data_IF_736269415681
#
_entry.id   IF_736269415681
#
_cell.length_a   1.000
_cell.length_b   1.000
_cell.length_c   1.000
_cell.angle_alpha   90.00
_cell.angle_beta   90.00
_cell.angle_gamma   90.00
#
_symmetry.space_group_name_H-M   'P 1'
#
loop_
_entity.id
_entity.type
_entity.pdbx_description
1 polymer ?
#
# COMPACT_ATOMS: atom_id res chain seq x y z
N UNK A 1 13.76 8.18 30.70
CA UNK A 1 12.87 7.52 29.32
C UNK A 1 14.05 7.17 28.74
N UNK A 2 13.73 6.12 27.99
CA UNK A 2 14.77 5.11 26.79
C UNK A 2 14.75 6.00 25.63
N UNK A 3 15.43 5.47 25.19
CA UNK A 3 15.66 5.80 23.42
C UNK A 3 14.41 5.40 22.72
N UNK A 4 14.05 4.54 22.63
CA UNK A 4 12.33 3.71 22.25
C UNK A 4 11.36 4.55 23.28
N UNK A 5 11.36 4.85 24.27
CA UNK A 5 10.30 5.10 25.12
C UNK A 5 10.27 6.30 24.46
N UNK A 6 11.55 7.67 24.01
CA UNK A 6 11.25 8.70 23.39
C UNK A 6 11.02 8.86 22.05
N UNK A 7 11.46 7.51 21.26
CA UNK A 7 10.94 7.81 19.77
C UNK A 7 9.16 7.48 19.67
N UNK A 8 9.19 6.30 20.93
CA UNK A 8 7.72 6.01 20.52
C UNK A 8 6.38 7.10 21.47
N UNK A 9 6.76 8.20 21.94
CA UNK A 9 6.58 9.29 22.42
C UNK A 9 6.41 9.83 21.22
N UNK A 10 6.63 9.98 20.62
CA UNK A 10 7.27 11.13 19.32
C UNK A 10 6.11 10.78 18.34
N UNK A 11 6.43 9.36 18.00
CA UNK A 11 5.51 8.98 16.94
C UNK A 11 4.06 9.09 17.31
N UNK A 12 3.69 8.42 18.82
CA UNK A 12 2.29 8.89 19.33
C UNK A 12 1.81 10.05 19.38
N UNK A 13 2.78 10.81 19.96
CA UNK A 13 2.02 12.91 19.54
C UNK A 13 1.61 13.35 18.37
N UNK A 14 2.45 12.72 17.12
CA UNK A 14 2.64 13.23 15.73
C UNK A 14 1.35 12.44 15.23
N UNK A 15 1.53 11.12 15.66
CA UNK A 15 -0.12 10.09 15.02
C UNK A 15 -1.22 11.09 15.52
N UNK A 16 -1.25 11.40 17.27
CA UNK A 16 -2.80 12.21 17.56
C UNK A 16 -2.64 13.36 16.64
N UNK A 17 -1.87 14.19 16.16
CA UNK A 17 -2.42 15.42 15.63
C UNK A 17 -3.28 15.10 14.76
N UNK A 18 -3.40 14.26 13.97
CA UNK A 18 -4.60 14.06 12.99
C UNK A 18 -5.49 13.26 13.11
N UNK A 19 -5.76 12.64 14.76
CA UNK A 19 -6.56 11.85 15.57
C UNK A 19 -8.32 12.11 14.88
N UNK A 20 -8.33 13.21 15.37
CA UNK A 20 -9.72 13.91 15.34
C UNK A 20 -9.82 13.81 13.86
N UNK A 21 -9.39 14.43 12.76
CA UNK A 21 -9.44 14.45 11.71
C UNK A 21 -9.90 12.89 10.71
N UNK A 22 -8.99 12.15 11.16
CA UNK A 22 -9.22 10.37 11.02
C UNK A 22 -11.05 10.11 11.76
N UNK A 23 -11.29 10.68 12.61
CA UNK A 23 -12.57 10.08 13.57
C UNK A 23 -13.66 11.17 13.65
N UNK A 24 -13.46 12.10 12.32
CA UNK A 24 -14.33 12.61 11.20
C UNK A 24 -14.54 12.45 10.26
N UNK A 25 -13.56 12.09 9.36
CA UNK A 25 -13.54 10.95 8.34
C UNK A 25 -14.32 9.93 8.09
N UNK A 26 -14.16 9.15 9.86
CA UNK A 26 -14.86 7.75 10.23
C UNK A 26 -16.54 8.23 10.28
N UNK A 27 -17.09 9.07 11.10
CA UNK A 27 -17.94 9.61 11.49
C UNK A 27 -18.83 10.00 10.17
N UNK A 28 -17.95 10.42 8.91
CA UNK A 28 -18.34 11.01 7.32
C UNK A 28 -19.29 9.43 7.01
N UNK A 29 -17.92 9.05 6.87
CA UNK A 29 -18.53 7.83 5.85
C UNK A 29 -19.32 6.83 6.48
N UNK A 30 -19.52 6.74 7.84
CA UNK A 30 -20.55 5.51 8.22
C UNK A 30 -21.62 5.31 7.73
N UNK A 31 -22.69 6.19 7.24
CA UNK A 31 -23.49 6.05 6.45
C UNK A 31 -23.25 4.91 5.66
N UNK A 32 -22.30 5.25 4.67
CA UNK A 32 -21.68 4.84 3.28
C UNK A 32 -21.44 3.51 3.87
N UNK A 33 -20.66 3.07 4.66
CA UNK A 33 -20.27 2.28 5.26
C UNK A 33 -20.65 1.06 5.43
N UNK A 34 -22.16 1.60 5.99
CA UNK A 34 -23.53 0.46 6.61
C UNK A 34 -24.39 0.31 5.52
N UNK A 35 -23.85 1.19 4.17
CA UNK A 35 -24.91 0.97 2.97
C UNK A 35 -24.11 0.07 1.76
N UNK A 36 -22.90 0.32 1.52
CA UNK A 36 -22.33 -0.48 0.60
C UNK A 36 -21.58 -1.52 1.30
N UNK A 37 -20.53 -2.67 0.12
CA UNK A 37 -19.98 -3.41 0.78
C UNK A 37 -18.68 -3.86 1.05
N UNK A 38 -19.14 -4.64 1.88
CA UNK A 38 -17.60 -5.55 2.66
C UNK A 38 -16.22 -6.00 1.40
N UNK A 39 -15.25 -5.37 1.98
CA UNK A 39 -13.71 -6.54 1.14
C UNK A 39 -14.11 -7.83 1.70
N UNK A 40 -15.01 -8.20 2.19
CA UNK A 40 -15.05 -9.89 2.45
C UNK A 40 -15.76 -10.05 1.82
N UNK A 41 -16.50 -9.37 0.78
CA UNK A 41 -17.58 -9.62 -0.51
C UNK A 41 -16.36 -9.89 -1.28
N UNK A 42 -15.03 -9.70 -1.50
CA UNK A 42 -14.09 -10.14 -2.36
C UNK A 42 -13.48 -11.62 -2.07
N UNK A 43 -13.87 -11.98 -1.12
CA UNK A 43 -12.67 -13.14 -1.00
C UNK A 43 -13.69 -14.14 -1.31
N UNK A 44 -13.15 -15.19 -2.92
CA UNK A 44 -13.89 -16.59 -2.79
C UNK A 44 -14.48 -17.48 -1.84
N UNK A 45 -15.66 -18.23 -1.22
CA UNK A 45 -15.93 -18.68 -1.16
C UNK A 45 -15.51 -19.98 -1.21
N UNK A 46 -13.89 -20.39 -1.35
CA UNK A 46 -13.12 -21.87 -1.65
C UNK A 46 -12.64 -21.67 -0.98
N UNK A 47 -12.54 -22.52 0.22
CA UNK A 47 -11.55 -23.00 1.27
C UNK A 47 -10.35 -23.43 0.75
N UNK A 48 -10.03 -23.01 -0.60
CA UNK A 48 -8.47 -23.52 -0.74
C UNK A 48 -7.73 -22.48 -1.81
N UNK A 49 -7.21 -21.74 -0.92
CA UNK A 49 -5.96 -20.83 -1.59
C UNK A 49 -5.85 -21.56 -3.24
N UNK A 50 -6.87 -20.85 -4.14
CA UNK A 50 -6.41 -21.54 -5.23
C UNK A 50 -4.88 -20.87 -5.90
N UNK A 51 -4.27 -21.77 -6.89
CA UNK A 51 -3.13 -21.13 -7.15
C UNK A 51 -3.09 -19.77 -8.25
N UNK A 52 -3.33 -18.88 -7.40
CA UNK A 52 -3.60 -17.63 -8.04
C UNK A 52 -3.16 -16.60 -7.62
N UNK A 53 -2.46 -15.94 -8.90
CA UNK A 53 -0.58 -14.72 -8.55
C UNK A 53 -1.97 -13.41 -8.39
N UNK A 54 -1.63 -12.49 -7.69
CA UNK A 54 -1.85 -11.24 -7.66
C UNK A 54 -0.06 -9.80 -7.99
N UNK A 55 -0.79 -9.04 -8.76
CA UNK A 55 0.44 -7.70 -9.04
C UNK A 55 -0.07 -6.82 -8.23
N UNK A 56 0.90 -6.77 -7.08
CA UNK A 56 0.90 -5.37 -6.76
C UNK A 56 1.61 -4.20 -7.24
N UNK A 57 1.21 -3.14 -7.55
CA UNK A 57 1.65 -2.18 -7.76
C UNK A 57 1.91 -1.01 -7.36
N UNK A 58 3.06 -0.70 -7.04
CA UNK A 58 2.99 0.69 -5.97
C UNK A 58 3.63 1.65 -6.89
N UNK A 59 4.38 2.32 -5.68
CA UNK A 59 4.71 4.11 -6.65
C UNK A 59 6.50 4.22 -6.78
N UNK A 60 6.82 3.37 -6.36
CA UNK A 60 8.88 3.26 -6.39
C UNK A 60 9.17 3.52 -7.77
N UNK A 61 10.31 4.40 -7.72
CA UNK A 61 11.04 4.67 -9.17
C UNK A 61 10.91 3.18 -9.77
N UNK A 62 11.69 1.97 -9.39
CA UNK A 62 12.25 1.17 -10.39
C UNK A 62 10.39 1.03 -11.37
N UNK A 63 9.54 1.24 -10.87
CA UNK A 63 8.46 0.93 -12.23
C UNK A 63 8.94 1.40 -13.57
N UNK A 64 9.09 3.13 -13.06
CA UNK A 64 9.31 3.68 -14.47
C UNK A 64 10.71 2.81 -15.31
N UNK A 65 11.93 3.24 -14.28
CA UNK A 65 12.88 2.49 -14.64
C UNK A 65 13.06 1.26 -15.94
N UNK A 66 12.09 0.37 -15.16
CA UNK A 66 12.26 -1.13 -16.09
C UNK A 66 10.99 -1.00 -16.47
N UNK A 67 10.47 -0.18 -17.01
CA UNK A 67 8.83 -0.05 -17.33
C UNK A 67 7.80 -1.56 -17.77
N UNK A 68 7.60 -1.36 -16.24
CA UNK A 68 7.02 -2.53 -15.79
C UNK A 68 5.43 -2.43 -15.75
N UNK A 69 5.17 -1.27 -16.20
CA UNK A 69 3.36 -1.11 -16.84
C UNK A 69 3.34 -1.58 -18.09
N UNK A 70 4.07 -1.48 -18.69
CA UNK A 70 4.14 -1.58 -20.41
C UNK A 70 4.16 -2.91 -20.15
N UNK A 71 5.55 -3.35 -19.31
CA UNK A 71 5.89 -5.31 -19.60
C UNK A 71 4.25 -6.03 -19.17
N UNK A 72 3.89 -5.25 -18.37
CA UNK A 72 2.24 -5.69 -17.80
C UNK A 72 1.16 -5.64 -18.63
N UNK A 73 1.51 -4.43 -19.35
CA UNK A 73 0.07 -3.78 -20.27
C UNK A 73 0.43 -4.89 -21.58
N UNK A 74 1.75 -5.02 -22.23
CA UNK A 74 1.78 -6.37 -23.13
C UNK A 74 1.93 -7.70 -22.67
N UNK A 75 2.15 -8.06 -21.50
CA UNK A 75 1.73 -9.26 -20.98
C UNK A 75 0.34 -10.19 -21.42
N UNK A 76 0.59 -11.49 -21.10
CA UNK A 76 -0.83 -12.31 -21.05
C UNK A 76 -0.99 -12.78 -19.80
N UNK A 77 -0.76 -11.72 -18.98
CA UNK A 77 -1.17 -12.29 -17.03
C UNK A 77 -2.45 -12.37 -17.02
N UNK A 78 -3.45 -13.16 -16.05
CA UNK A 78 -4.07 -13.36 -16.07
C UNK A 78 -4.76 -13.43 -14.37
N UNK A 79 -3.90 -13.12 -13.74
CA UNK A 79 -4.17 -12.83 -12.40
C UNK A 79 -4.73 -11.80 -11.82
N UNK A 80 -4.73 -11.56 -10.91
CA UNK A 80 -5.09 -10.25 -10.00
C UNK A 80 -4.19 -8.85 -9.94
N UNK A 81 -4.73 -7.71 -10.38
CA UNK A 81 -4.13 -6.51 -10.36
C UNK A 81 -4.64 -5.66 -9.44
N UNK A 82 -3.59 -5.05 -8.10
CA UNK A 82 -3.73 -4.42 -6.88
C UNK A 82 -3.28 -3.07 -7.23
N UNK A 83 -3.51 -2.21 -7.86
CA UNK A 83 -2.68 -1.10 -7.93
C UNK A 83 -2.98 -0.02 -6.65
N UNK A 84 -1.66 0.71 -5.76
CA UNK A 84 -1.65 1.60 -5.12
C UNK A 84 -2.76 2.97 -5.74
N UNK A 85 -3.56 3.57 -5.22
CA UNK A 85 -4.51 4.76 -6.03
C UNK A 85 -2.97 6.16 -6.20
N UNK A 86 -2.39 6.09 -5.73
CA UNK A 86 -1.40 7.10 -6.15
C UNK A 86 -0.45 6.79 -7.71
N UNK A 87 -0.83 5.50 -7.97
CA UNK A 87 -0.43 4.94 -9.41
C UNK A 87 -1.38 4.27 -10.21
N UNK A 88 -2.94 4.23 -9.68
CA UNK A 88 -3.89 4.17 -11.11
C UNK A 88 -3.99 5.03 -12.30
N UNK A 89 -4.29 6.27 -12.50
CA UNK A 89 -3.69 6.73 -13.28
C UNK A 89 -2.65 6.48 -14.46
N UNK A 90 -1.50 6.21 -13.60
CA UNK A 90 -0.07 5.85 -14.38
C UNK A 90 -0.97 4.81 -15.14
N UNK A 91 -1.17 3.31 -14.34
CA UNK A 91 -0.99 2.16 -14.78
C UNK A 91 -2.31 1.95 -16.07
N UNK A 92 -3.52 2.72 -15.88
CA UNK A 92 -4.18 2.83 -16.86
C UNK A 92 -3.52 3.68 -18.34
N UNK A 93 -3.10 4.91 -18.12
CA UNK A 93 -2.20 5.66 -19.26
C UNK A 93 -1.27 4.12 -20.05
N UNK A 94 -0.58 3.44 -19.14
CA UNK A 94 0.10 2.50 -19.65
C UNK A 94 -0.81 1.32 -20.36
N UNK A 95 -1.92 1.49 -20.36
CA UNK A 95 -2.62 0.25 -21.16
C UNK A 95 -2.89 -0.99 -20.10
N UNK A 96 -2.41 -0.92 -18.86
CA UNK A 96 -2.92 -1.74 -17.96
C UNK A 96 -4.11 -1.34 -17.36
N UNK A 97 -5.70 -1.81 -17.95
CA UNK A 97 -7.06 -0.84 -18.21
C UNK A 97 -7.59 -2.34 -17.16
N UNK A 98 -8.57 -2.12 -16.70
CA UNK A 98 -9.58 -3.46 -16.30
C UNK A 98 -10.15 -3.69 -17.27
N UNK A 99 -10.17 -3.37 -18.37
CA UNK A 99 -10.82 -4.50 -19.95
C UNK A 99 -10.00 -5.39 -20.31
N UNK A 100 -8.49 -5.09 -20.23
CA UNK A 100 -7.43 -6.28 -20.13
C UNK A 100 -7.20 -7.02 -19.08
N UNK A 101 -7.72 -6.50 -17.93
CA UNK A 101 -7.31 -7.09 -16.50
C UNK A 101 -8.29 -6.90 -15.93
N UNK A 102 -9.87 -8.32 -15.84
CA UNK A 102 -11.04 -7.64 -15.40
C UNK A 102 -10.72 -8.09 -14.13
N UNK A 103 -9.90 -8.81 -13.82
CA UNK A 103 -9.19 -8.77 -11.78
C UNK A 103 -8.83 -7.65 -11.26
N UNK A 104 -9.62 -5.87 -11.63
CA UNK A 104 -8.88 -4.94 -11.24
C UNK A 104 -9.00 -4.26 -10.12
N UNK A 105 -8.20 -4.19 -8.98
CA UNK A 105 -8.54 -3.32 -8.50
C UNK A 105 -7.63 -1.95 -7.51
N UNK A 106 -7.94 -1.23 -6.91
CA UNK A 106 -7.12 0.09 -6.78
C UNK A 106 -7.47 -0.16 -4.85
N UNK A 107 -6.16 0.19 -4.18
CA UNK A 107 -6.34 0.21 -2.65
C UNK A 107 -6.04 1.77 -2.11
N UNK A 108 -7.09 2.07 -1.38
CA UNK A 108 -6.87 3.61 -0.76
C UNK A 108 -6.71 3.20 0.76
N UNK A 109 -5.34 3.66 1.47
CA UNK A 109 -5.33 3.35 2.97
C UNK A 109 -5.40 4.86 3.36
N UNK A 110 -4.52 5.56 3.19
CA UNK A 110 -4.00 6.77 3.83
C UNK A 110 -5.67 7.81 3.63
N UNK A 111 -5.68 8.58 4.68
CA UNK A 111 -7.14 9.34 5.35
C UNK A 111 -7.19 11.08 4.98
N UNK A 112 -5.92 10.97 4.21
CA UNK A 112 -5.50 12.69 3.94
C UNK A 112 -6.45 13.80 3.05
N UNK A 113 -6.54 14.68 2.92
CA UNK A 113 -7.07 14.87 1.68
C UNK A 113 -6.86 15.24 0.36
N UNK A 114 -5.56 14.83 0.30
CA UNK A 114 -4.64 15.13 -1.19
C UNK A 114 -5.01 13.70 -1.78
N UNK A 115 -5.39 12.71 -1.23
CA UNK A 115 -5.59 11.16 -1.82
C UNK A 115 -6.85 11.47 -2.82
N UNK A 116 -7.39 12.61 -2.47
CA UNK A 116 -8.73 12.90 -3.77
C UNK A 116 -7.46 12.91 -5.03
N UNK A 117 -7.01 13.62 -5.17
CA UNK A 117 -6.36 14.15 -6.50
C UNK A 117 -5.76 12.24 -6.98
N UNK A 118 -5.73 11.72 -6.76
CA UNK A 118 -5.44 10.49 -7.43
C UNK A 118 -6.51 9.63 -8.07
N UNK A 119 -8.07 10.10 -7.82
CA UNK A 119 -8.50 9.94 -8.92
C UNK A 119 -9.24 10.60 -9.76
N UNK A 120 -8.75 12.06 -9.86
CA UNK A 120 -8.79 12.88 -10.65
C UNK A 120 -8.33 13.04 -11.81
N UNK A 121 -8.71 11.99 -12.58
CA UNK A 121 -8.22 11.90 -14.01
C UNK A 121 -9.14 10.83 -15.01
N UNK A 122 -9.18 11.34 -16.18
CA UNK A 122 -10.51 10.82 -17.18
C UNK A 122 -10.59 9.55 -17.60
N UNK A 123 -9.39 8.83 -17.45
CA UNK A 123 -9.04 7.68 -17.58
C UNK A 123 -10.08 6.44 -16.38
N UNK A 124 -9.75 7.27 -15.50
CA UNK A 124 -10.79 6.85 -13.81
C UNK A 124 -11.82 6.59 -14.46
N UNK A 125 -12.65 7.42 -14.88
CA UNK A 125 -14.02 8.22 -14.93
C UNK A 125 -14.66 7.15 -16.22
N UNK A 126 -13.87 6.59 -17.53
CA UNK A 126 -13.71 5.80 -18.40
C UNK A 126 -13.96 4.32 -17.62
N UNK A 127 -13.27 4.32 -16.90
CA UNK A 127 -12.98 2.66 -16.37
C UNK A 127 -13.61 2.25 -14.91
N UNK A 128 -13.78 3.20 -14.30
CA UNK A 128 -14.12 3.30 -13.20
C UNK A 128 -15.28 2.30 -12.64
N UNK A 129 -16.33 2.39 -13.70
CA UNK A 129 -17.55 1.48 -13.43
C UNK A 129 -16.84 -0.59 -13.10
N UNK A 130 -15.62 -0.60 -13.83
CA UNK A 130 -15.40 -1.95 -13.92
C UNK A 130 -13.66 -1.90 -13.26
N UNK A 131 -13.45 -1.28 -11.61
CA UNK A 131 -12.90 -1.11 -11.06
C UNK A 131 -13.56 -1.81 -9.74
N UNK A 132 -12.65 -2.42 -8.82
CA UNK A 132 -13.45 -2.36 -7.67
C UNK A 132 -12.23 -1.89 -6.62
N UNK A 133 -12.73 -0.53 -6.10
CA UNK A 133 -12.25 -0.10 -4.73
C UNK A 133 -12.11 -0.52 -3.52
N UNK A 134 -10.85 -0.55 -2.57
CA UNK A 134 -10.63 -1.48 -1.86
C UNK A 134 -10.33 -0.02 -0.69
N UNK A 135 -10.90 0.62 0.48
CA UNK A 135 -10.86 1.79 0.92
C UNK A 135 -10.88 1.69 2.20
N UNK A 136 -10.07 1.98 3.39
CA UNK A 136 -10.42 1.89 4.66
C UNK A 136 -11.82 2.90 5.31
N UNK A 137 -12.00 2.55 6.03
CA UNK A 137 -13.28 3.41 6.98
C UNK A 137 -12.60 4.76 7.29
N UNK A 138 -11.20 5.03 7.58
CA UNK A 138 -10.83 6.12 7.88
C UNK A 138 -10.38 7.14 6.53
N UNK A 139 -10.50 6.58 5.04
CA UNK A 139 -10.49 7.14 4.46
C UNK A 139 -10.88 8.75 4.28
N UNK A 140 -9.89 9.66 3.70
CA UNK A 140 -10.80 11.08 3.18
C UNK A 140 -12.36 11.13 2.53
N UNK A 141 -13.63 11.36 3.22
CA UNK A 141 -14.91 11.01 2.37
C UNK A 141 -14.82 11.77 0.81
N UNK A 142 -14.12 12.83 0.87
CA UNK A 142 -13.59 13.54 -0.59
C UNK A 142 -13.91 12.69 -1.38
N UNK A 143 -12.34 11.69 -1.27
CA UNK A 143 -11.53 10.83 -2.00
C UNK A 143 -12.50 9.80 -2.20
N UNK A 144 -13.31 9.84 -1.30
CA UNK A 144 -14.08 8.26 -1.25
C UNK A 144 -14.96 8.33 -2.63
N UNK A 145 -15.78 9.76 -2.15
CA UNK A 145 -16.61 10.41 -3.21
C UNK A 145 -16.70 10.23 -4.50
N UNK A 146 -15.15 11.15 -4.90
CA UNK A 146 -14.46 11.30 -6.06
C UNK A 146 -14.70 9.94 -6.66
N UNK A 147 -13.52 9.00 -6.10
CA UNK A 147 -13.48 7.72 -6.70
C UNK A 147 -14.89 6.98 -7.13
N UNK A 148 -16.30 6.64 -6.46
CA UNK A 148 -17.67 6.72 -6.33
C UNK A 148 -18.36 7.63 -7.96
N UNK A 149 -18.44 8.88 -7.81
CA UNK A 149 -18.44 9.52 -9.20
C UNK A 149 -17.63 9.00 -10.18
N UNK A 150 -16.57 8.62 -10.56
CA UNK A 150 -16.02 7.41 -11.45
C UNK A 150 -16.48 6.11 -12.00
N UNK A 151 -18.02 5.64 -10.93
CA UNK A 151 -17.96 4.34 -10.96
C UNK A 151 -17.36 3.19 -10.25
N UNK A 152 -16.29 3.84 -9.40
CA UNK A 152 -15.16 2.64 -8.89
C UNK A 152 -16.31 2.04 -7.51
N UNK A 153 -16.36 0.51 -7.85
CA UNK A 153 -16.85 0.03 -6.73
C UNK A 153 -16.64 -0.18 -5.16
N UNK A 154 -16.70 0.52 -4.21
CA UNK A 154 -16.19 1.09 -3.32
C UNK A 154 -16.40 -0.35 -2.39
N UNK A 155 -15.70 -0.87 -1.26
CA UNK A 155 -15.62 -2.51 -0.73
C UNK A 155 -14.87 -1.79 0.71
N UNK A 156 -14.98 -1.83 1.89
CA UNK A 156 -14.54 -1.14 3.31
C UNK A 156 -14.04 -2.42 3.78
N UNK A 157 -12.71 -1.55 4.68
CA UNK A 157 -12.21 -2.72 5.69
C UNK A 157 -11.70 -1.89 6.48
N UNK A 158 -11.60 -2.18 7.63
CA UNK A 158 -10.86 -1.75 8.82
C UNK A 158 -9.49 -1.35 8.43
N UNK A 159 -8.45 -0.44 8.40
CA UNK A 159 -7.12 -0.10 8.96
C UNK A 159 -6.49 -0.61 10.12
N UNK A 160 -5.34 -1.05 10.84
CA UNK A 160 -5.13 -1.26 12.51
C UNK A 160 -4.51 0.32 12.77
N UNK A 161 -4.63 1.25 13.38
CA UNK A 161 -4.45 2.44 13.11
C UNK A 161 -4.37 2.91 14.82
N UNK A 162 -4.46 2.30 15.81
CA UNK A 162 -4.69 2.55 17.40
C UNK A 162 -3.72 1.70 18.04
N UNK A 163 -3.06 2.19 19.34
CA UNK A 163 -2.64 0.81 19.84
C UNK A 163 -3.95 -0.37 20.84
N UNK A 164 -3.25 -1.76 21.27
CA UNK A 164 -4.23 -2.20 21.84
C UNK A 164 -4.48 -1.33 23.25
N UNK A 165 -5.32 -0.72 23.34
CA UNK A 165 -6.32 -0.16 24.24
C UNK A 165 -8.01 -0.99 24.70
N UNK A 166 -8.29 -1.50 24.44
CA UNK A 166 -8.90 -2.77 24.56
C UNK A 166 -10.31 -2.18 24.15
N UNK A 167 -11.47 -1.88 25.60
CA UNK A 167 -13.17 -1.26 24.96
C UNK A 167 -12.51 0.15 24.64
N UNK A 168 -11.33 0.95 25.18
CA UNK A 168 -10.56 1.89 25.37
C UNK A 168 -10.37 2.50 23.33
N UNK A 169 -10.19 1.22 22.78
CA UNK A 169 -9.72 1.40 21.30
C UNK A 169 -10.41 1.98 20.44
N UNK A 170 -10.23 3.31 19.99
CA UNK A 170 -11.04 3.52 18.43
C UNK A 170 -11.00 2.23 17.71
N UNK A 171 -10.18 1.71 17.06
CA UNK A 171 -10.78 0.36 16.31
C UNK A 171 -11.60 -0.75 16.91
N UNK A 172 -11.79 -0.93 18.29
CA UNK A 172 -13.07 -1.70 18.94
C UNK A 172 -13.76 -0.41 18.81
N UNK A 173 -14.04 0.61 19.12
CA UNK A 173 -15.02 1.24 19.17
C UNK A 173 -16.00 1.20 17.69
N UNK A 174 -15.00 1.96 16.58
CA UNK A 174 -15.29 1.90 14.60
C UNK A 174 -16.13 0.51 14.84
N UNK A 175 -15.49 -0.41 14.99
CA UNK A 175 -16.06 -1.91 14.87
C UNK A 175 -17.15 -2.08 14.96
N UNK A 176 -17.54 -1.67 16.60
CA UNK A 176 -18.92 -1.84 16.88
C UNK A 176 -19.93 -1.01 16.39
N UNK A 177 -19.19 -0.04 16.39
CA UNK A 177 -19.97 1.28 15.38
C UNK A 177 -20.77 0.68 14.01
N UNK A 178 -19.56 0.19 13.42
CA UNK A 178 -19.66 -0.73 11.92
C UNK A 178 -20.99 -1.91 11.98
N UNK A 179 -20.58 -2.36 12.90
CA UNK A 179 -21.71 -3.82 13.14
C UNK A 179 -23.11 -3.56 14.11
N UNK A 180 -23.56 -2.29 13.96
CA UNK A 180 -24.90 -1.81 14.74
C UNK A 180 -25.51 -1.99 13.31
N UNK A 181 -25.26 -1.74 12.11
CA UNK A 181 -26.28 -2.01 10.96
C UNK A 181 -26.04 -3.14 10.18
N UNK A 182 -26.20 -3.04 8.60
CA UNK A 182 -25.68 -3.83 7.75
C UNK A 182 -24.58 -4.51 8.03
N UNK A 183 -23.28 -4.55 8.67
CA UNK A 183 -21.80 -5.51 8.64
C UNK A 183 -21.85 -6.03 10.03
N UNK A 184 -22.80 -6.24 10.51
CA UNK A 184 -23.18 -7.49 11.80
C UNK A 184 -22.19 -8.11 12.21
N UNK A 185 -21.48 -8.98 11.18
CA UNK A 185 -20.39 -9.58 11.26
C UNK A 185 -18.52 -9.04 11.10
N UNK A 186 -18.68 -7.78 10.88
CA UNK A 186 -18.04 -6.87 10.75
C UNK A 186 -17.16 -6.62 9.30
N UNK A 187 -16.32 -6.03 9.31
CA UNK A 187 -15.25 -5.90 7.89
C UNK A 187 -14.44 -6.30 8.52
N UNK A 188 -13.70 -7.00 7.34
CA UNK A 188 -11.93 -7.33 7.91
C UNK A 188 -11.60 -6.25 8.20
N UNK A 189 -9.97 -6.51 8.95
CA UNK A 189 -9.01 -5.87 9.20
C UNK A 189 -7.72 -6.39 9.09
N UNK A 190 -7.03 -5.45 8.64
CA UNK A 190 -5.98 -5.50 7.81
C UNK A 190 -4.88 -4.65 8.60
N UNK A 191 -3.50 -5.06 8.59
CA UNK A 191 -1.91 -4.76 8.87
C UNK A 191 -1.49 -3.38 7.47
N UNK A 192 -1.46 -2.05 8.05
CA UNK A 192 -1.14 -1.12 7.08
C UNK A 192 0.29 -1.24 6.47
N UNK A 193 1.60 -1.45 7.74
CA UNK A 193 2.81 -1.30 7.70
C UNK A 193 3.06 0.14 7.69
N UNK A 194 2.61 1.04 7.78
CA UNK A 194 2.57 2.52 7.29
C UNK A 194 2.36 3.02 5.78
N UNK A 195 1.94 2.01 4.73
CA UNK A 195 2.20 2.35 3.43
C UNK A 195 1.10 1.83 2.76
N UNK A 196 0.18 2.06 1.60
CA UNK A 196 -0.57 1.88 0.73
C UNK A 196 0.04 0.23 0.33
N UNK A 197 1.50 0.16 -0.37
CA UNK A 197 1.74 -0.96 -1.12
C UNK A 197 2.07 -2.19 0.10
N UNK A 198 2.10 -2.24 1.14
CA UNK A 198 2.33 -3.27 2.02
C UNK A 198 0.60 -3.81 2.40
N UNK A 199 -0.50 -3.12 2.67
CA UNK A 199 -1.48 -3.07 2.98
C UNK A 199 -1.86 -3.86 1.43
N UNK A 200 -1.54 -3.38 0.43
CA UNK A 200 -1.73 -4.18 -0.93
C UNK A 200 -1.37 -5.69 -0.91
N UNK A 201 -0.14 -5.96 -0.23
CA UNK A 201 0.03 -7.23 -0.31
C UNK A 201 -0.93 -7.93 0.86
N UNK A 202 -1.23 -7.38 2.13
CA UNK A 202 -1.79 -8.20 2.67
C UNK A 202 -3.71 -8.60 1.97
N UNK A 203 -4.18 -7.45 1.43
CA UNK A 203 -5.11 -7.54 0.59
C UNK A 203 -5.15 -8.89 -0.35
N UNK A 204 -4.37 -9.10 -1.00
CA UNK A 204 -3.65 -9.68 -2.01
C UNK A 204 -3.90 -11.04 -1.49
N UNK A 205 -3.27 -11.67 -0.48
CA UNK A 205 -3.50 -12.93 0.02
C UNK A 205 -4.46 -12.89 1.41
N UNK A 206 -4.82 -12.07 2.10
CA UNK A 206 -5.61 -12.58 3.06
C UNK A 206 -7.15 -12.03 2.44
N UNK A 207 -7.63 -10.84 2.00
CA UNK A 207 -8.80 -11.06 0.93
C UNK A 207 -8.50 -11.59 0.30
N UNK A 208 -8.14 -11.25 -1.18
CA UNK A 208 -8.07 -12.12 -2.68
C UNK A 208 -7.70 -13.83 -2.27
N UNK A 209 -6.87 -14.04 -1.53
CA UNK A 209 -6.52 -15.74 -1.25
C UNK A 209 -5.71 -15.59 -2.45
N UNK A 210 -4.71 -15.05 -2.78
CA UNK A 210 -3.93 -15.34 -3.42
C UNK A 210 -2.42 -15.85 -2.81
N UNK A 211 -2.12 -16.88 -3.81
CA UNK A 211 -0.87 -18.30 -2.84
C UNK A 211 -0.02 -17.38 -3.42
N UNK A 212 0.41 -16.74 -4.79
CA UNK A 212 1.68 -15.43 -5.13
C UNK A 212 1.35 -14.37 -4.93
N UNK A 213 2.24 -13.11 -4.58
CA UNK A 213 1.86 -11.96 -4.68
C UNK A 213 3.49 -11.43 -5.47
N UNK A 214 3.14 -11.45 -6.14
CA UNK A 214 4.55 -10.51 -6.81
C UNK A 214 4.55 -8.71 -6.90
N UNK A 215 5.36 -8.29 -6.54
CA UNK A 215 5.50 -6.39 -6.07
C UNK A 215 6.28 -6.05 -7.17
N UNK A 216 6.04 -5.02 -7.51
CA UNK A 216 6.68 -3.75 -8.77
C UNK A 216 6.48 -2.33 -7.82
N UNK A 217 7.59 -1.73 -8.39
CA UNK A 217 7.52 -0.06 -7.82
C UNK A 217 7.55 -0.48 -6.16
N UNK A 218 7.86 -1.86 -5.38
CA UNK A 218 7.55 -1.33 -4.11
C UNK A 218 9.20 -1.16 -3.77
N UNK A 219 9.87 -0.35 -3.65
CA UNK A 219 11.05 -0.43 -3.55
C UNK A 219 12.13 -0.14 -1.88
N UNK A 220 10.62 0.62 -1.52
CA UNK A 220 10.78 1.05 0.08
C UNK A 220 12.48 1.33 0.31
N UNK A 221 12.79 2.46 -0.19
CA UNK A 221 13.94 3.24 -0.34
C UNK A 221 14.22 4.10 -1.47
N UNK A 222 15.31 5.03 -1.50
CA UNK A 222 15.94 5.87 -2.56
C UNK A 222 17.01 5.19 -3.17
N UNK A 223 17.18 5.29 -4.75
CA UNK A 223 17.83 4.98 -6.27
C UNK A 223 19.32 5.91 -5.45
N UNK A 224 20.52 5.47 -5.70
CA UNK A 224 21.54 5.77 -5.21
C UNK A 224 21.79 7.14 -6.51
N UNK A 225 20.97 7.19 -7.45
CA UNK A 225 20.89 8.76 -8.37
C UNK A 225 20.07 9.67 -7.98
N UNK A 226 19.01 9.48 -6.96
CA UNK A 226 18.38 10.57 -6.07
C UNK A 226 19.19 11.65 -5.82
N UNK A 227 18.49 12.83 -5.92
CA UNK A 227 18.88 14.16 -5.38
C UNK A 227 18.81 13.68 -4.23
N UNK A 228 19.50 14.50 -3.22
CA UNK A 228 19.50 14.45 -1.76
C UNK A 228 18.18 15.78 -1.46
N UNK A 229 17.79 16.17 -2.31
CA UNK A 229 16.88 17.16 -1.53
C UNK A 229 15.72 16.68 -2.02
N UNK A 230 15.58 15.55 -3.33
CA UNK A 230 14.42 14.66 -3.20
C UNK A 230 14.23 13.75 -2.37
N UNK A 231 15.50 13.31 -2.00
CA UNK A 231 15.38 12.51 -0.40
C UNK A 231 15.05 13.36 0.70
N UNK A 232 16.05 14.23 1.32
CA UNK A 232 15.73 14.89 2.01
C UNK A 232 13.82 15.36 2.61
N UNK A 233 13.62 16.16 1.34
CA UNK A 233 12.51 16.46 1.08
C UNK A 233 10.79 15.37 0.93
N UNK A 234 11.62 14.41 0.92
CA UNK A 234 10.45 13.07 0.63
C UNK A 234 9.87 13.31 -0.81
N UNK A 235 10.04 14.17 -2.11
CA UNK A 235 9.84 14.53 -3.10
C UNK A 235 8.70 15.88 -3.11
N UNK A 236 8.58 16.27 -1.90
CA UNK A 236 7.74 17.17 -1.19
C UNK A 236 8.27 19.09 -1.48
N UNK A 237 9.97 18.53 -2.39
CA UNK A 237 10.06 20.22 -2.76
C UNK A 237 10.30 21.43 -1.55
N UNK A 238 10.47 20.85 -0.25
CA UNK A 238 10.63 22.22 0.73
C UNK A 238 12.19 22.25 0.76
N UNK A 239 13.01 23.12 1.25
CA UNK A 239 14.61 23.65 1.14
C UNK A 239 14.80 23.72 2.79
N UNK A 240 14.97 22.01 2.51
CA UNK A 240 15.29 20.98 4.21
C UNK A 240 16.60 21.24 3.71
N UNK A 241 17.82 21.27 3.17
CA UNK A 241 19.06 21.39 2.48
C UNK A 241 19.83 22.00 3.45
N UNK A 242 19.28 23.02 3.72
CA UNK A 242 20.17 24.57 4.88
C UNK A 242 20.10 23.57 5.96
N UNK A 243 21.65 23.41 6.39
CA UNK A 243 21.74 23.34 7.73
C UNK A 243 21.87 21.40 8.29
N UNK A 244 22.23 20.79 7.24
CA UNK A 244 22.44 19.21 7.53
C UNK A 244 24.18 19.15 6.79
N UNK A 245 24.89 18.48 8.23
CA UNK A 245 26.21 18.03 8.03
C UNK A 245 25.99 16.86 7.67
N UNK A 246 26.13 16.38 6.20
CA UNK A 246 26.10 14.89 5.55
C UNK A 246 27.45 14.33 5.83
N UNK A 247 28.50 14.89 6.28
CA UNK A 247 29.70 14.67 6.83
C UNK A 247 29.61 13.96 8.33
N UNK A 248 28.44 14.31 9.00
CA UNK A 248 28.57 13.64 10.34
C UNK A 248 28.90 12.06 10.42
N UNK A 249 28.86 11.15 11.34
CA UNK A 249 28.53 9.84 11.69
C UNK A 249 26.87 9.79 11.70
N UNK A 250 26.42 10.87 12.32
CA UNK A 250 24.70 10.72 12.36
C UNK A 250 23.84 11.00 11.15
N UNK A 251 24.76 11.34 10.21
CA UNK A 251 24.38 11.61 8.66
C UNK A 251 23.97 10.07 8.52
N UNK A 252 25.28 9.09 8.21
CA UNK A 252 25.29 8.22 7.56
C UNK A 252 24.59 6.88 9.12
N UNK A 253 24.55 6.92 10.06
CA UNK A 253 23.27 6.45 10.47
C UNK A 253 22.03 6.64 9.86
N UNK A 254 21.85 7.33 9.91
CA UNK A 254 20.15 8.16 9.61
C UNK A 254 19.79 7.49 8.17
N UNK A 255 20.72 7.81 7.20
CA UNK A 255 20.65 7.45 5.70
C UNK A 255 21.42 6.61 5.34
N UNK A 256 21.34 5.07 5.70
CA UNK A 256 21.99 3.89 5.62
C UNK A 256 21.96 3.45 3.90
N UNK A 257 23.03 3.35 3.45
CA UNK A 257 23.33 2.46 2.17
C UNK A 257 23.32 0.99 2.19
N UNK A 258 22.15 0.32 2.07
CA UNK A 258 22.28 -1.12 1.90
C UNK A 258 22.58 -1.52 0.53
N UNK A 259 23.16 -2.94 0.67
CA UNK A 259 22.83 -3.54 -0.78
C UNK A 259 22.11 -4.73 -0.94
N UNK A 260 21.14 -4.91 -2.16
CA UNK A 260 20.36 -5.56 -2.89
C UNK A 260 21.60 -7.17 -3.10
N UNK A 261 21.39 -7.81 -2.58
CA UNK A 261 22.36 -9.75 -3.78
C UNK A 261 21.78 -9.47 -4.56
N UNK A 262 20.21 -9.90 -4.57
CA UNK A 262 19.43 -10.42 -5.71
C UNK A 262 19.37 -9.77 -6.84
N UNK A 263 19.58 -7.86 -7.04
CA UNK A 263 19.34 -7.41 -7.85
C UNK A 263 20.57 -6.69 -8.22
N UNK A 264 21.48 -7.03 -7.23
CA UNK A 264 23.19 -6.44 -7.17
C UNK A 264 23.12 -4.53 -7.58
N UNK A 265 22.08 -4.14 -6.50
CA UNK A 265 21.90 -2.71 -6.69
C UNK A 265 22.63 -2.25 -4.75
N UNK A 266 22.27 -0.96 -4.96
CA UNK A 266 22.05 -0.25 -3.64
C UNK A 266 21.33 0.54 -3.44
N UNK A 267 20.99 0.93 -2.14
CA UNK A 267 19.19 1.54 -2.26
C UNK A 267 19.73 2.23 -0.74
N UNK A 268 19.49 3.68 -0.58
CA UNK A 268 19.66 4.38 0.83
C UNK A 268 17.53 4.36 0.97
N UNK A 269 18.60 3.91 2.82
CA UNK A 269 17.15 3.72 3.73
C UNK A 269 17.30 5.30 4.33
N UNK A 270 16.53 6.14 4.46
CA UNK A 270 16.40 6.74 5.41
C UNK A 270 15.44 6.29 6.71
N UNK A 271 15.05 6.63 7.73
CA UNK A 271 14.61 6.06 9.11
C UNK A 271 13.21 5.85 8.37
N UNK A 272 12.40 6.51 7.90
CA UNK A 272 11.21 6.19 7.38
C UNK A 272 10.94 4.37 6.29
N UNK A 273 11.60 4.44 5.84
CA UNK A 273 12.33 3.65 4.80
C UNK A 273 12.48 2.41 5.32
N UNK A 274 13.05 3.00 6.34
CA UNK A 274 13.96 1.74 7.63
C UNK A 274 12.60 1.38 7.67
N UNK A 275 11.97 1.92 8.57
CA UNK A 275 10.76 1.05 9.29
C UNK A 275 9.88 0.70 8.27
N UNK A 276 9.29 1.35 6.79
CA UNK A 276 8.67 0.39 6.19
C UNK A 276 9.08 -0.56 5.34
N UNK A 277 10.58 -0.83 5.37
CA UNK A 277 11.69 -1.98 5.07
C UNK A 277 11.58 -3.20 6.40
N UNK A 278 11.63 -2.86 6.89
CA UNK A 278 11.81 -3.64 8.33
C UNK A 278 10.63 -4.27 8.61
N UNK A 279 9.30 -3.46 8.97
CA UNK A 279 7.86 -3.76 9.07
C UNK A 279 7.65 -4.86 7.69
N UNK A 280 7.74 -4.68 6.65
CA UNK A 280 6.96 -5.44 5.84
C UNK A 280 7.70 -6.56 5.57
N UNK A 281 9.51 -6.91 5.90
CA UNK A 281 10.29 -7.86 6.20
C UNK A 281 9.65 -9.06 6.83
N UNK A 282 9.28 -8.35 8.17
CA UNK A 282 8.24 -8.76 9.62
C UNK A 282 7.56 -9.69 9.32
N UNK A 283 6.59 -8.86 8.20
CA UNK A 283 5.65 -9.01 7.96
C UNK A 283 5.63 -10.49 6.89
N UNK A 284 6.42 -10.41 5.82
CA UNK A 284 6.66 -11.41 5.21
C UNK A 284 6.83 -12.88 5.75
N UNK A 285 8.15 -12.91 6.77
CA UNK A 285 8.65 -13.68 7.63
C UNK A 285 7.74 -14.26 8.58
N UNK A 286 6.73 -14.16 8.88
CA UNK A 286 5.42 -14.29 9.65
C UNK A 286 4.59 -15.30 8.73
N UNK A 287 4.28 -14.72 7.84
CA UNK A 287 3.28 -15.25 6.70
C UNK A 287 3.02 -16.49 6.91
N UNK A 288 1.88 -17.05 6.29
CA UNK A 288 1.97 -18.46 6.66
C UNK A 288 3.12 -19.22 5.28
N UNK A 289 3.59 -20.64 5.15
CA UNK A 289 4.67 -21.21 4.66
C UNK A 289 4.21 -21.16 2.94
N UNK A 290 2.39 -21.21 2.79
CA UNK A 290 2.33 -21.78 1.47
C UNK A 290 1.80 -20.23 0.58
N UNK A 291 2.24 -18.94 1.12
CA UNK A 291 2.31 -18.09 0.87
C UNK A 291 3.73 -17.43 -0.32
N UNK A 292 3.50 -17.01 -1.66
CA UNK A 292 4.50 -17.22 -2.32
C UNK A 292 4.91 -15.40 -2.28
N UNK A 293 5.49 -14.82 -2.14
CA UNK A 293 6.19 -13.23 -1.81
C UNK A 293 7.01 -13.10 -2.83
N UNK A 294 6.89 -12.37 -4.24
CA UNK A 294 8.20 -12.24 -5.36
C UNK A 294 7.83 -11.02 -5.05
N UNK A 295 9.52 -10.47 -4.60
CA UNK A 295 9.80 -9.15 -5.25
C UNK A 295 10.40 -9.07 -6.34
N UNK A 296 9.29 -7.95 -7.34
CA UNK A 296 9.81 -8.10 -9.28
C UNK A 296 9.93 -6.46 -9.06
N UNK A 297 10.30 -5.81 -8.17
CA UNK A 297 10.74 -4.49 -8.14
C UNK A 297 11.44 -4.35 -9.19
N UNK A 298 12.61 -5.22 -8.74
CA UNK A 298 14.35 -5.23 -9.66
C UNK A 298 14.98 -4.16 -9.02
N UNK A 299 14.50 -4.05 -7.59
CA UNK A 299 15.47 -2.97 -7.08
C UNK A 299 14.74 -2.83 -5.20
N UNK A 300 15.72 -1.54 -4.87
CA UNK A 300 15.20 -1.63 -3.54
C UNK A 300 15.71 -2.82 -2.66
N UNK A 301 14.66 -2.30 -1.18
CA UNK A 301 15.23 -2.89 0.01
C UNK A 301 14.50 -4.27 0.34
N UNK A 302 13.81 -4.52 -0.52
CA UNK A 302 13.04 -5.57 -0.15
C UNK A 302 13.28 -7.19 -0.79
N UNK A 303 14.22 -7.70 -0.13
CA UNK A 303 14.75 -8.95 0.06
C UNK A 303 15.34 -9.71 0.99
N UNK A 304 15.48 -11.02 1.51
CA UNK A 304 15.79 -11.62 2.78
C UNK A 304 14.92 -13.12 2.66
N UNK A 305 14.68 -13.32 3.73
CA UNK A 305 13.92 -14.67 4.22
C UNK A 305 12.27 -14.54 3.73
N UNK A 306 12.22 -15.57 2.71
CA UNK A 306 10.79 -16.18 2.40
C UNK A 306 10.33 -14.68 1.25
N UNK A 307 11.22 -13.81 0.75
CA UNK A 307 11.04 -12.99 -0.41
C UNK A 307 11.83 -13.63 -1.40
N UNK A 308 11.48 -14.02 -2.73
CA UNK A 308 12.12 -14.54 -3.88
C UNK A 308 12.08 -13.27 -4.46
N UNK A 309 13.26 -13.15 -5.11
CA UNK A 309 13.86 -12.01 -5.96
C UNK A 309 14.31 -12.70 -7.44
N UNK A 310 13.20 -11.90 -8.54
CA UNK A 310 12.84 -12.75 -9.69
C UNK A 310 12.94 -10.92 -10.26
N UNK A 311 13.28 -10.87 -11.55
CA UNK A 311 12.88 -9.66 -13.41
C UNK A 311 11.52 -10.48 -13.07
N UNK A 312 10.78 -8.74 -13.29
CA UNK A 312 9.22 -9.07 -13.53
C UNK A 312 9.11 -9.25 -15.05
N UNK A 313 9.56 -9.67 -15.90
CA UNK A 313 9.65 -10.20 -17.46
C UNK A 313 9.35 -11.78 -17.06
N UNK A 314 10.58 -11.84 -16.22
CA UNK A 314 10.59 -13.24 -15.51
C UNK A 314 9.41 -13.88 -15.24
N UNK A 315 8.63 -13.58 -13.84
CA UNK A 315 7.87 -13.38 -13.55
C UNK A 315 6.12 -13.77 -14.58
N UNK A 316 6.17 -12.58 -14.95
CA UNK A 316 5.47 -12.90 -16.16
C UNK A 316 5.25 -14.06 -17.34
N UNK A 317 6.51 -14.37 -17.62
CA UNK A 317 5.98 -15.69 -18.45
C UNK A 317 6.30 -17.18 -17.15
N UNK A 318 6.29 -17.31 -16.23
CA UNK A 318 5.62 -18.20 -15.16
C UNK A 318 4.33 -18.15 -14.54
N UNK A 319 3.65 -16.81 -14.64
CA UNK A 319 2.08 -16.73 -14.13
C UNK A 319 1.42 -15.71 -15.13
#
# INVERSE_FOLDING_TARGET
MTLQESIESIMKETQYKSFDEWVQNFASNLPDIWNETSAKDLMKNTSEYENSSAIVIGRGPAINKFQHLKLLAESNYHGNIICCDGKLADALKAGVTPTKFPKFYVTTIDPYPEIRKHYDDPLIDEYGSQIKGIFTVLTNPNAVQRARESGIKIHWLHSLFDYNEGKKSFNQISALMVRAKNHVNGLPAIQTGGNVGTSSWFIGWKILKCSTIALIGINHGWEEDDSWETILSHGNNYDISKGIDRSSPAFDKLFKKIYNPDFNCNCILDPLFQFYSMAFKEFISRSPDWLTTINATEGGSIFGEKIQCMKFKEFLSRY
#
